data_IF_113109184899
#
_entry.id   IF_113109184899
#
_cell.length_a   1.000
_cell.length_b   1.000
_cell.length_c   1.000
_cell.angle_alpha   90.00
_cell.angle_beta   90.00
_cell.angle_gamma   90.00
#
_symmetry.space_group_name_H-M   'P 1'
#
loop_
_entity.id
_entity.type
_entity.pdbx_description
1 polymer ?
#
# COMPACT_ATOMS: atom_id res chain seq x y z
N UNK A 1 -15.19 -9.76 0.62
CA UNK A 1 -15.91 -8.91 -0.06
C UNK A 1 -17.86 -8.46 0.32
N UNK A 2 -18.24 -9.92 0.43
CA UNK A 2 -19.68 -10.12 0.60
C UNK A 2 -20.13 -9.67 2.33
N UNK A 3 -18.88 -9.93 3.16
CA UNK A 3 -18.86 -9.39 4.59
C UNK A 3 -18.91 -7.79 4.67
N UNK A 4 -18.10 -6.90 4.11
CA UNK A 4 -18.14 -5.56 3.57
C UNK A 4 -19.61 -5.00 2.96
N UNK A 5 -19.87 -5.44 2.09
CA UNK A 5 -21.16 -5.37 1.63
C UNK A 5 -23.10 -5.25 2.42
N UNK A 6 -22.35 -6.40 3.34
CA UNK A 6 -23.20 -6.73 4.75
C UNK A 6 -23.68 -5.46 5.76
N UNK A 7 -21.95 -5.10 5.37
CA UNK A 7 -21.58 -3.88 6.68
C UNK A 7 -22.49 -2.79 5.94
N UNK A 8 -22.08 -2.84 5.05
CA UNK A 8 -22.69 -1.41 4.47
C UNK A 8 -23.97 -1.53 3.92
N UNK A 9 -24.85 -2.42 3.59
CA UNK A 9 -25.95 -2.87 3.50
C UNK A 9 -26.77 -2.07 4.25
N UNK A 10 -27.33 -1.05 4.19
CA UNK A 10 -28.88 -0.14 5.13
C UNK A 10 -28.26 0.94 5.61
N UNK A 11 -26.92 1.72 5.16
CA UNK A 11 -25.94 2.99 5.65
C UNK A 11 -26.54 4.12 4.81
N UNK A 12 -27.13 5.07 5.18
CA UNK A 12 -27.88 6.04 4.86
C UNK A 12 -26.66 6.69 3.88
N UNK A 13 -25.88 6.69 4.33
CA UNK A 13 -24.33 7.41 3.55
C UNK A 13 -22.98 6.11 3.50
N UNK A 14 -22.51 6.34 2.58
CA UNK A 14 -21.60 5.56 2.62
C UNK A 14 -20.27 6.74 2.18
N UNK A 15 -18.86 6.50 2.19
CA UNK A 15 -17.60 7.57 2.05
C UNK A 15 -16.67 6.51 1.31
N UNK A 16 -16.01 6.73 0.29
CA UNK A 16 -14.68 5.49 -0.26
C UNK A 16 -13.84 7.09 -0.01
N UNK A 17 -12.87 6.60 0.82
CA UNK A 17 -11.28 6.81 0.40
C UNK A 17 -10.56 6.53 -0.79
N UNK A 18 -10.14 7.64 -1.87
CA UNK A 18 -9.10 6.82 -2.97
C UNK A 18 -7.53 7.28 -1.98
N UNK A 19 -7.27 6.56 -2.32
CA UNK A 19 -5.45 6.36 -1.67
C UNK A 19 -4.77 5.96 -2.60
N UNK A 20 -4.72 7.02 -3.46
CA UNK A 20 -4.21 6.65 -5.09
C UNK A 20 -2.46 6.62 -4.25
N UNK A 21 -2.11 7.25 -3.90
CA UNK A 21 -0.27 7.24 -3.58
C UNK A 21 -0.13 5.98 -2.15
N UNK A 22 -0.94 5.33 -1.55
CA UNK A 22 -1.00 5.08 -0.13
C UNK A 22 0.25 3.47 -0.17
N UNK A 23 0.58 3.20 -1.21
CA UNK A 23 2.02 2.62 -1.18
C UNK A 23 2.77 3.63 -1.06
N UNK A 24 3.04 4.32 -1.80
CA UNK A 24 3.93 5.25 -1.50
C UNK A 24 4.17 6.03 -0.37
N UNK A 25 3.35 5.80 1.18
CA UNK A 25 3.52 6.27 2.38
C UNK A 25 4.06 5.17 3.54
N UNK A 26 4.04 3.97 2.76
CA UNK A 26 4.53 2.93 3.81
C UNK A 26 6.30 2.63 3.36
N UNK A 27 7.07 2.95 4.57
CA UNK A 27 8.28 2.49 4.65
C UNK A 27 8.67 1.14 4.35
N UNK A 28 10.11 0.74 3.45
CA UNK A 28 10.19 -0.73 3.14
C UNK A 28 11.42 -0.40 4.44
N UNK A 29 11.69 -1.70 4.99
CA UNK A 29 12.36 -1.83 6.16
C UNK A 29 13.46 -2.00 5.23
N UNK A 30 14.59 -1.21 5.89
CA UNK A 30 16.32 -0.58 5.29
C UNK A 30 17.15 -1.85 5.26
N UNK A 31 16.43 -2.72 5.73
CA UNK A 31 17.53 -4.05 5.49
C UNK A 31 16.69 -4.96 4.09
N UNK A 32 15.59 -4.25 3.69
CA UNK A 32 15.40 -5.19 2.11
C UNK A 32 15.45 -3.92 1.20
N UNK A 33 15.45 -2.71 1.54
CA UNK A 33 15.64 -1.38 0.06
C UNK A 33 16.41 -1.66 -0.82
N UNK A 34 17.95 -2.27 -0.61
CA UNK A 34 18.41 -2.93 -1.80
C UNK A 34 17.28 -3.57 -2.87
N UNK A 35 16.71 -4.62 -2.35
CA UNK A 35 16.15 -5.74 -3.43
C UNK A 35 15.03 -4.80 -4.01
N UNK A 36 15.06 -3.70 -4.14
CA UNK A 36 13.97 -2.78 -4.53
C UNK A 36 14.52 -1.95 -5.26
N UNK A 37 15.82 -1.70 -5.96
CA UNK A 37 16.97 -1.08 -6.25
C UNK A 37 16.47 -1.30 -7.69
N UNK A 38 16.78 -0.23 -8.19
CA UNK A 38 16.61 0.02 -9.99
C UNK A 38 17.87 1.28 -10.26
N UNK A 39 18.00 1.16 -11.63
CA UNK A 39 19.23 1.18 -12.27
C UNK A 39 18.61 2.44 -13.46
N UNK A 40 19.73 3.26 -13.31
CA UNK A 40 19.16 4.40 -14.60
C UNK A 40 20.62 4.64 -15.20
N UNK A 41 20.52 5.64 -16.15
CA UNK A 41 21.79 6.29 -17.02
C UNK A 41 22.71 7.04 -16.32
N UNK A 42 22.28 7.19 -15.02
CA UNK A 42 22.91 8.15 -14.02
C UNK A 42 23.52 7.55 -12.53
N UNK A 43 22.64 6.33 -12.49
CA UNK A 43 22.95 5.02 -11.45
C UNK A 43 22.49 4.71 -10.87
N UNK A 44 22.85 3.95 -9.72
CA UNK A 44 21.70 3.11 -9.14
C UNK A 44 20.97 3.45 -7.94
N UNK A 45 19.56 3.45 -7.90
CA UNK A 45 19.41 4.28 -7.08
C UNK A 45 18.33 2.63 -5.79
N UNK A 46 17.64 3.07 -4.71
CA UNK A 46 17.03 2.12 -4.48
C UNK A 46 15.67 3.28 -3.34
N UNK A 47 14.37 2.71 -4.16
CA UNK A 47 13.39 3.44 -3.29
C UNK A 47 13.24 2.74 -1.83
N UNK A 48 12.87 4.18 -0.85
CA UNK A 48 13.03 3.94 1.05
C UNK A 48 11.44 3.57 1.17
N UNK A 49 10.65 3.97 0.11
CA UNK A 49 8.70 3.95 0.55
C UNK A 49 8.61 2.62 -0.72
N UNK A 50 7.66 2.30 -0.47
CA UNK A 50 7.10 0.82 -1.50
C UNK A 50 6.20 1.32 -2.69
N UNK A 51 7.27 0.78 -3.69
CA UNK A 51 7.11 1.10 -5.37
C UNK A 51 5.90 0.69 -5.43
N UNK A 52 5.30 0.90 -6.96
CA UNK A 52 4.41 -0.10 -6.95
C UNK A 52 4.78 -1.02 -8.28
N UNK A 53 4.26 -2.16 -8.27
CA UNK A 53 4.53 -3.74 -8.83
C UNK A 53 5.40 -4.57 -8.43
N UNK A 54 5.48 -4.36 -7.01
CA UNK A 54 5.90 -5.52 -5.63
C UNK A 54 4.65 -6.52 -5.62
N UNK A 55 4.82 -7.37 -6.02
CA UNK A 55 4.26 -8.70 -5.63
C UNK A 55 3.35 -8.91 -4.39
N UNK A 56 4.12 -7.83 -3.67
CA UNK A 56 3.12 -8.09 -1.80
C UNK A 56 2.98 -6.73 -1.33
N UNK A 57 2.77 -5.34 -2.35
CA UNK A 57 2.30 -4.15 -2.05
C UNK A 57 0.80 -4.07 -1.24
N UNK A 58 -0.23 -4.53 -2.47
CA UNK A 58 -1.28 -4.96 -1.66
C UNK A 58 -1.40 -5.60 -0.28
N UNK A 59 -0.81 -6.49 -0.36
CA UNK A 59 -0.92 -7.11 1.16
C UNK A 59 -0.48 -6.54 2.26
N UNK A 60 0.52 -5.68 1.73
CA UNK A 60 1.03 -4.62 2.92
C UNK A 60 0.48 -4.19 3.34
N UNK A 61 -0.07 -3.05 1.75
CA UNK A 61 -1.31 -1.92 2.36
C UNK A 61 -2.37 -2.49 3.10
N UNK A 62 -3.04 -3.50 2.97
CA UNK A 62 -4.01 -4.06 3.65
C UNK A 62 -3.72 -4.13 4.87
N UNK A 63 -2.54 -5.23 5.59
CA UNK A 63 -2.20 -4.71 6.81
C UNK A 63 -2.04 -3.33 7.87
N UNK A 64 -1.10 -2.40 6.88
CA UNK A 64 -1.35 -1.47 7.17
C UNK A 64 -2.67 -0.43 7.65
N UNK A 65 -4.16 -0.65 6.37
CA UNK A 65 -5.24 -0.05 7.25
C UNK A 65 -5.59 -0.85 7.95
N UNK A 66 -5.03 -2.36 8.32
CA UNK A 66 -5.86 -3.35 9.50
C UNK A 66 -5.00 -2.57 10.81
N UNK A 67 -4.21 -2.07 10.84
CA UNK A 67 -3.71 -1.42 11.84
C UNK A 67 -3.75 0.07 12.28
N UNK A 68 -4.74 0.71 10.99
CA UNK A 68 -5.03 2.59 11.60
C UNK A 68 -6.48 2.80 11.81
N UNK A 69 -7.30 1.28 11.07
CA UNK A 69 -8.77 1.87 10.83
C UNK A 69 -9.61 -0.06 11.90
N UNK A 70 -8.92 -0.68 12.64
CA UNK A 70 -9.01 -1.65 13.61
C UNK A 70 -9.25 -1.45 14.77
#
# INVERSE_FOLDING_TARGET
MEQILQVVAGSERFSLLDLYSGYNQIMVKEEDQFKIAFTTKWGTFAYRKMPFGLSNASATFQRAMDMVFK
#
